data_IF_751386490720
#
_entry.id   IF_751386490720
#
_cell.length_a   1.000
_cell.length_b   1.000
_cell.length_c   1.000
_cell.angle_alpha   90.00
_cell.angle_beta   90.00
_cell.angle_gamma   90.00
#
_symmetry.space_group_name_H-M   'P 1'
#
loop_
_entity.id
_entity.type
_entity.pdbx_description
1 polymer ?
#
# COMPACT_ATOMS: atom_id res chain seq x y z
N UNK A 1 3.96 0.26 75.45
CA UNK A 1 3.75 -1.10 74.24
C UNK A 1 2.39 -0.61 73.67
N UNK A 2 2.61 0.19 72.55
CA UNK A 2 1.38 0.84 71.44
C UNK A 2 1.42 -0.42 70.51
N UNK A 3 0.61 -1.03 70.25
CA UNK A 3 0.09 -2.36 69.26
C UNK A 3 0.02 -1.30 68.00
N UNK A 4 1.04 -1.55 67.00
CA UNK A 4 0.56 -1.35 65.75
C UNK A 4 0.07 -2.53 64.98
N UNK A 5 -1.83 -2.26 65.07
CA UNK A 5 -2.73 -3.17 64.04
C UNK A 5 -1.93 -2.85 62.47
N UNK A 6 -1.85 -3.55 61.78
CA UNK A 6 -1.80 -2.99 60.12
C UNK A 6 -3.33 -3.12 59.46
N UNK A 7 -3.57 -2.06 59.41
CA UNK A 7 -4.71 -2.37 58.32
C UNK A 7 -5.14 -2.95 57.09
N UNK A 8 -5.41 -4.06 56.87
CA UNK A 8 -6.07 -4.65 55.89
C UNK A 8 -6.56 -3.61 54.79
N UNK A 9 -6.35 -2.75 54.20
CA UNK A 9 -7.00 -1.87 53.45
C UNK A 9 -5.79 -1.73 52.51
N UNK A 10 -4.76 -2.00 52.33
CA UNK A 10 -3.78 -2.05 50.82
C UNK A 10 -3.62 -3.08 50.25
N UNK A 11 -4.72 -4.36 50.49
CA UNK A 11 -4.59 -5.68 49.48
C UNK A 11 -5.90 -5.33 48.45
N UNK A 12 -6.81 -4.48 48.97
CA UNK A 12 -7.35 -4.62 47.61
C UNK A 12 -8.16 -3.72 46.50
N UNK A 13 -7.05 -2.74 46.25
CA UNK A 13 -6.72 -2.03 45.27
C UNK A 13 -5.51 -2.25 44.16
N UNK A 14 -4.69 -3.61 44.35
CA UNK A 14 -3.88 -3.91 43.21
C UNK A 14 -3.98 -4.98 42.43
N UNK A 15 -5.23 -4.83 42.02
CA UNK A 15 -5.61 -6.35 41.30
C UNK A 15 -6.58 -5.81 39.98
N UNK A 16 -6.10 -4.52 39.64
CA UNK A 16 -6.93 -4.03 38.69
C UNK A 16 -5.95 -3.47 37.06
N UNK A 17 -4.93 -4.11 37.53
CA UNK A 17 -4.39 -4.25 36.17
C UNK A 17 -4.76 -5.01 34.96
N UNK A 18 -4.94 -4.36 33.74
CA UNK A 18 -5.29 -4.70 32.43
C UNK A 18 -4.87 -6.44 32.65
N UNK A 19 -5.73 -7.71 32.18
CA UNK A 19 -5.36 -8.54 32.40
C UNK A 19 -4.72 -8.74 31.38
N UNK A 20 -3.37 -9.56 31.12
CA UNK A 20 -1.83 -10.20 30.58
C UNK A 20 -2.80 -10.65 28.94
N UNK A 21 -4.16 -11.19 29.47
CA UNK A 21 -4.95 -11.93 28.29
C UNK A 21 -5.27 -10.41 27.55
N UNK A 22 -6.05 -9.56 27.67
CA UNK A 22 -6.30 -7.98 26.87
C UNK A 22 -5.05 -7.54 26.32
N UNK A 23 -3.76 -7.28 27.10
CA UNK A 23 -2.56 -6.95 26.71
C UNK A 23 -2.20 -7.84 25.32
N UNK A 24 -2.40 -9.08 25.14
CA UNK A 24 -1.64 -10.35 24.45
C UNK A 24 -2.95 -9.50 22.99
N UNK A 25 -4.00 -9.66 23.60
CA UNK A 25 -4.76 -9.67 22.35
C UNK A 25 -5.00 -7.99 21.52
N UNK A 26 -4.41 -7.13 21.87
CA UNK A 26 -4.31 -5.93 22.04
C UNK A 26 -2.95 -6.06 21.10
N UNK A 27 -2.18 -6.31 21.69
CA UNK A 27 -0.73 -7.06 20.47
C UNK A 27 -0.78 -7.65 19.41
N UNK A 28 -1.78 -8.17 19.63
CA UNK A 28 -1.64 -9.16 18.00
C UNK A 28 -2.42 -8.97 17.43
N UNK A 29 -3.78 -7.44 17.53
CA UNK A 29 -4.48 -6.78 16.63
C UNK A 29 -4.04 -5.95 16.15
N UNK A 30 -2.75 -5.29 16.95
CA UNK A 30 -1.56 -4.44 16.35
C UNK A 30 -0.64 -4.74 15.41
N UNK A 31 -0.05 -6.35 15.65
CA UNK A 31 0.54 -6.95 15.00
C UNK A 31 -0.10 -6.97 13.46
N UNK A 32 -1.26 -7.67 13.34
CA UNK A 32 -2.09 -7.96 12.30
C UNK A 32 -2.23 -6.80 11.38
N UNK A 33 -2.69 -5.93 12.25
CA UNK A 33 -2.56 -4.60 11.52
C UNK A 33 -1.26 -4.01 10.95
N UNK A 34 -0.22 -4.25 10.95
CA UNK A 34 1.13 -3.59 10.85
C UNK A 34 1.31 -4.98 10.31
N UNK A 35 1.25 -6.06 10.29
CA UNK A 35 1.85 -6.85 9.45
C UNK A 35 0.62 -6.74 7.81
N UNK A 36 -0.40 -6.28 7.79
CA UNK A 36 -1.63 -5.94 6.01
C UNK A 36 -1.24 -4.75 5.32
N UNK A 37 -0.32 -3.79 6.74
CA UNK A 37 -0.36 -2.54 6.02
C UNK A 37 1.27 -2.55 5.41
N UNK A 38 2.04 -3.72 5.78
CA UNK A 38 3.54 -3.55 5.55
C UNK A 38 3.40 -4.44 4.37
N UNK A 39 2.86 -5.49 4.15
CA UNK A 39 2.10 -6.30 3.15
C UNK A 39 1.70 -5.54 1.59
N UNK A 40 0.85 -5.12 2.39
CA UNK A 40 0.02 -4.17 0.78
C UNK A 40 1.12 -3.10 0.42
N UNK A 41 1.98 -2.62 1.26
CA UNK A 41 3.07 -1.32 0.80
C UNK A 41 4.24 -2.31 -0.14
N UNK A 42 4.61 -3.28 0.35
CA UNK A 42 5.81 -4.74 -0.82
C UNK A 42 5.34 -4.96 -1.58
N UNK A 43 3.86 -5.22 -1.97
CA UNK A 43 3.32 -5.63 -2.99
C UNK A 43 2.79 -3.99 -3.97
N UNK A 44 2.92 -3.39 -3.79
CA UNK A 44 2.82 -2.05 -4.25
C UNK A 44 3.81 -1.49 -4.78
N UNK A 45 4.78 -1.30 -3.81
CA UNK A 45 6.32 -0.84 -4.34
C UNK A 45 6.77 -1.59 -5.30
N UNK A 46 6.50 -2.98 -5.39
CA UNK A 46 6.46 -3.61 -6.80
C UNK A 46 6.19 -3.26 -8.34
N UNK A 47 4.29 -3.22 -7.82
CA UNK A 47 3.36 -3.36 -8.60
C UNK A 47 3.47 -1.71 -9.11
N UNK A 48 3.78 -0.73 -8.52
CA UNK A 48 3.45 0.80 -8.52
C UNK A 48 4.58 1.04 -9.72
N UNK A 49 6.22 0.94 -9.78
CA UNK A 49 7.13 1.18 -10.19
C UNK A 49 6.88 0.58 -11.96
N UNK A 50 6.39 -0.79 -11.93
CA UNK A 50 5.73 -1.80 -13.01
C UNK A 50 5.07 -0.99 -14.17
N UNK A 51 3.87 -0.82 -13.70
CA UNK A 51 2.81 -0.03 -14.37
C UNK A 51 3.16 1.37 -14.50
N UNK A 52 4.20 2.15 -14.04
CA UNK A 52 4.20 3.39 -14.01
C UNK A 52 5.27 3.32 -15.67
N UNK A 53 6.07 2.05 -15.31
CA UNK A 53 7.46 1.82 -16.31
C UNK A 53 6.24 1.54 -17.48
N UNK A 54 5.70 0.59 -17.50
CA UNK A 54 4.65 0.01 -18.42
C UNK A 54 3.96 0.84 -19.27
N UNK A 55 3.46 1.82 -18.25
CA UNK A 55 2.76 2.85 -19.06
C UNK A 55 3.44 4.10 -19.56
N UNK A 56 4.08 4.38 -19.03
CA UNK A 56 5.65 5.53 -19.87
C UNK A 56 6.06 4.84 -20.96
N UNK A 57 6.88 3.71 -21.61
CA UNK A 57 6.66 3.08 -22.16
C UNK A 57 5.78 2.93 -22.91
N UNK A 58 4.79 2.71 -23.19
CA UNK A 58 3.58 2.86 -23.97
C UNK A 58 3.15 3.96 -24.61
N UNK A 59 3.09 4.91 -23.41
CA UNK A 59 3.13 6.08 -24.25
C UNK A 59 4.13 6.95 -25.19
N UNK A 60 5.38 6.40 -24.20
CA UNK A 60 6.23 7.00 -25.14
C UNK A 60 6.62 6.04 -26.66
N UNK A 61 5.86 4.94 -26.59
CA UNK A 61 6.02 4.49 -28.37
C UNK A 61 5.06 5.09 -29.03
N UNK A 62 3.90 5.01 -28.58
CA UNK A 62 2.27 6.35 -29.01
C UNK A 62 2.92 7.36 -29.91
N UNK A 63 3.71 7.72 -28.56
CA UNK A 63 3.86 9.59 -29.20
C UNK A 63 4.82 9.04 -30.07
N UNK A 64 6.09 8.75 -30.02
CA UNK A 64 7.31 8.68 -31.03
C UNK A 64 6.39 8.04 -32.37
N UNK A 65 5.97 6.76 -32.33
CA UNK A 65 5.29 6.77 -33.24
C UNK A 65 4.19 7.31 -34.14
N UNK A 66 3.33 8.31 -33.48
CA UNK A 66 2.68 9.40 -34.10
C UNK A 66 3.46 10.48 -34.70
N UNK A 67 4.64 10.68 -34.16
CA UNK A 67 5.50 11.97 -34.90
C UNK A 67 6.16 11.90 -35.96
N UNK A 68 6.72 10.38 -36.19
CA UNK A 68 7.76 10.16 -37.36
C UNK A 68 6.63 10.02 -38.96
N UNK A 69 6.97 10.75 -39.76
CA UNK A 69 6.61 10.85 -40.73
C UNK A 69 7.32 9.82 -41.62
N UNK A 70 7.09 8.65 -41.62
CA UNK A 70 7.52 7.00 -42.32
C UNK A 70 7.09 7.16 -43.16
N UNK A 71 7.57 6.41 -43.72
CA UNK A 71 7.55 5.89 -45.45
C UNK A 71 6.29 4.76 -45.62
N UNK A 72 5.45 5.07 -46.21
CA UNK A 72 3.82 4.29 -47.23
C UNK A 72 4.09 3.14 -46.24
N UNK A 73 5.39 2.28 -46.52
CA UNK A 73 5.77 0.84 -46.72
C UNK A 73 5.60 0.50 -45.09
N UNK A 74 6.04 1.52 -44.22
CA UNK A 74 6.04 1.38 -42.96
C UNK A 74 5.04 1.79 -41.56
N UNK A 75 3.91 2.69 -42.64
CA UNK A 75 2.98 3.23 -41.72
C UNK A 75 1.75 2.05 -41.93
N UNK A 76 1.69 1.11 -42.69
CA UNK A 76 1.05 0.20 -42.96
C UNK A 76 1.17 -0.71 -41.64
N UNK A 77 2.95 -1.26 -40.91
CA UNK A 77 3.03 -1.65 -39.48
C UNK A 77 2.40 -1.09 -38.67
N UNK A 78 2.28 0.56 -38.47
CA UNK A 78 1.84 1.39 -37.30
C UNK A 78 0.38 0.91 -37.04
N UNK A 79 -0.17 1.15 -37.79
CA UNK A 79 -1.91 0.42 -37.64
C UNK A 79 -2.00 -0.74 -36.48
N UNK A 80 -1.08 -1.48 -36.21
CA UNK A 80 -0.77 -2.69 -35.40
C UNK A 80 -0.34 -2.57 -33.73
N UNK A 81 -0.09 -0.83 -33.80
CA UNK A 81 0.28 -0.62 -32.29
C UNK A 81 -0.74 0.08 -31.87
N UNK A 82 -1.48 -0.51 -30.70
CA UNK A 82 -2.82 -0.12 -30.45
C UNK A 82 -2.94 0.80 -29.41
N UNK A 83 -3.48 2.13 -29.30
CA UNK A 83 -4.16 3.18 -28.56
C UNK A 83 -4.73 2.74 -27.40
N UNK A 84 -5.17 1.60 -27.65
CA UNK A 84 -6.45 1.19 -26.59
C UNK A 84 -6.33 -0.48 -26.30
N UNK A 85 -6.04 -1.22 -25.48
CA UNK A 85 -6.05 -2.47 -25.29
C UNK A 85 -7.13 -3.19 -24.73
N UNK A 86 -7.90 -4.19 -25.09
CA UNK A 86 -9.10 -4.84 -24.61
C UNK A 86 -8.56 -5.73 -24.30
N UNK A 87 -7.98 -6.44 -22.68
CA UNK A 87 -8.10 -7.40 -22.24
C UNK A 87 -8.84 -7.71 -21.25
N UNK A 88 -9.76 -8.93 -21.36
CA UNK A 88 -10.37 -9.71 -20.38
C UNK A 88 -12.08 -8.52 -20.41
N UNK A 89 -12.34 -7.92 -21.18
CA UNK A 89 -13.17 -7.04 -20.96
C UNK A 89 -13.31 -5.47 -20.81
N UNK A 90 -11.47 -5.41 -20.42
CA UNK A 90 -11.89 -3.91 -19.88
C UNK A 90 -10.36 -3.61 -20.23
N UNK A 91 -10.87 -2.23 -20.73
CA UNK A 91 -10.00 -1.29 -21.42
C UNK A 91 -8.78 -0.73 -20.79
N UNK A 92 -7.49 -1.37 -21.11
CA UNK A 92 -6.49 -0.80 -20.55
C UNK A 92 -5.95 0.43 -21.68
N UNK A 93 -5.27 1.35 -21.10
CA UNK A 93 -5.25 2.40 -21.79
C UNK A 93 -3.32 2.92 -20.78
N UNK A 94 -2.43 3.56 -22.10
CA UNK A 94 -1.38 3.31 -21.19
C UNK A 94 -1.48 5.02 -20.02
N UNK A 95 -2.15 5.82 -19.95
CA UNK A 95 -2.60 6.76 -18.66
C UNK A 95 -3.19 5.99 -18.07
N UNK A 96 -4.18 4.95 -17.69
CA UNK A 96 -4.53 4.38 -16.96
C UNK A 96 -3.69 3.33 -16.25
N UNK A 97 -2.76 2.94 -17.09
CA UNK A 97 -1.66 2.10 -16.16
C UNK A 97 -0.59 3.46 -15.23
N UNK A 98 -0.62 4.74 -15.92
CA UNK A 98 0.64 5.32 -15.34
C UNK A 98 -0.99 5.70 -14.05
N UNK A 99 -1.75 6.15 -14.07
CA UNK A 99 -2.53 6.40 -12.95
C UNK A 99 -2.72 5.80 -12.20
N UNK A 100 -3.04 4.35 -12.39
CA UNK A 100 -3.03 3.35 -11.40
C UNK A 100 -1.72 2.62 -10.89
N UNK A 101 -0.25 2.99 -11.50
CA UNK A 101 0.73 3.30 -10.60
C UNK A 101 0.82 4.34 -9.18
N UNK A 102 0.65 5.59 -9.90
CA UNK A 102 0.49 6.95 -8.92
C UNK A 102 -0.90 6.15 -7.92
N UNK A 103 -1.90 6.10 -8.31
CA UNK A 103 -2.66 5.92 -6.98
C UNK A 103 -2.08 4.59 -5.68
N UNK A 104 -1.29 3.66 -6.24
CA UNK A 104 -0.45 2.86 -5.86
C UNK A 104 0.70 3.15 -4.95
N UNK A 105 1.57 4.65 -5.67
CA UNK A 105 2.17 4.85 -4.75
C UNK A 105 1.82 5.81 -3.68
N UNK A 106 0.59 6.00 -4.05
CA UNK A 106 -0.26 7.29 -2.49
C UNK A 106 -0.93 5.93 -1.57
N UNK A 107 -1.35 5.19 -1.87
CA UNK A 107 -1.24 3.88 -1.03
C UNK A 107 -0.38 3.39 -0.42
N UNK A 108 1.16 3.57 -0.64
CA UNK A 108 2.21 2.61 -0.24
C UNK A 108 2.67 4.18 0.52
N UNK A 109 2.15 5.39 0.48
CA UNK A 109 3.06 6.73 1.18
C UNK A 109 1.85 6.70 2.48
N UNK A 110 0.70 6.27 2.43
CA UNK A 110 -0.62 6.17 2.79
C UNK A 110 -0.09 4.91 3.88
N UNK A 111 0.23 3.90 3.88
CA UNK A 111 0.42 2.50 4.46
C UNK A 111 1.53 2.69 5.60
N UNK A 112 2.67 4.09 5.08
CA UNK A 112 3.96 4.01 5.98
C UNK A 112 3.82 5.33 6.75
N UNK A 113 2.66 6.08 6.56
CA UNK A 113 2.08 6.94 7.55
C UNK A 113 1.15 6.64 8.29
N UNK A 114 0.76 5.99 8.26
CA UNK A 114 -0.42 4.84 9.11
C UNK A 114 0.97 3.67 10.09
N UNK A 115 1.75 3.06 9.18
CA UNK A 115 2.89 2.45 10.20
C UNK A 115 3.44 3.45 11.21
N UNK A 116 3.80 4.11 10.88
CA UNK A 116 4.89 5.44 12.09
C UNK A 116 3.89 5.76 13.04
N UNK A 117 2.21 6.16 12.87
CA UNK A 117 1.49 6.57 13.88
C UNK A 117 1.43 5.65 14.47
N UNK A 118 0.96 4.39 14.22
CA UNK A 118 0.77 2.65 14.97
C UNK A 118 2.58 2.46 15.92
N UNK A 119 3.53 2.38 15.22
CA UNK A 119 4.99 2.10 15.98
C UNK A 119 4.58 3.11 16.96
N UNK A 120 3.98 4.49 17.26
CA UNK A 120 4.29 5.27 18.27
C UNK A 120 3.21 5.26 19.38
N UNK A 121 2.37 4.60 19.49
CA UNK A 121 0.98 4.20 19.90
C UNK A 121 0.75 3.42 20.86
N UNK A 122 1.49 2.27 20.24
CA UNK A 122 2.03 0.88 20.54
C UNK A 122 3.02 0.87 21.43
#
# INVERSE_FOLDING_TARGET
MSGYAPSHQDELDEAEGPSPLWRALRLTVWAVVSFALTFVELVAEWVAPLLLLGGLAWLAVVRVVGTLHLEPEIQQFLQYVPSQLLVAGTVWTPVGLITQGITLLAIVAGCRTLNRLISREV
#
